data_IF_647950735448
#
_entry.id   IF_647950735448
#
_cell.length_a   1.000
_cell.length_b   1.000
_cell.length_c   1.000
_cell.angle_alpha   90.00
_cell.angle_beta   90.00
_cell.angle_gamma   90.00
#
_symmetry.space_group_name_H-M   'P 1'
#
loop_
_entity.id
_entity.type
_entity.pdbx_description
1 polymer ?
#
# COMPACT_ATOMS: atom_id res chain seq x y z
N UNK A 1 9.95 3.42 7.64
CA UNK A 1 9.02 3.55 6.48
C UNK A 1 8.38 4.61 6.29
N UNK A 2 7.67 5.05 4.97
CA UNK A 2 7.47 5.93 4.82
C UNK A 2 6.34 6.54 5.68
N UNK A 3 5.65 6.09 6.77
CA UNK A 3 5.05 6.92 7.99
C UNK A 3 6.02 7.28 8.95
N UNK A 4 7.44 6.97 8.95
CA UNK A 4 7.80 7.94 10.15
C UNK A 4 8.79 9.20 9.16
N UNK A 5 8.79 8.85 7.79
CA UNK A 5 8.79 10.31 7.01
C UNK A 5 8.17 10.92 7.37
N UNK A 6 6.74 10.63 7.15
CA UNK A 6 5.25 11.49 7.37
C UNK A 6 5.35 12.09 8.54
N UNK A 7 5.44 10.88 10.09
CA UNK A 7 6.15 11.84 11.11
C UNK A 7 6.97 12.74 11.06
N UNK A 8 8.03 12.66 10.25
CA UNK A 8 9.15 13.73 10.33
C UNK A 8 8.45 15.01 9.74
N UNK A 9 8.08 14.90 8.57
CA UNK A 9 7.45 16.13 7.55
C UNK A 9 6.26 16.85 8.45
N UNK A 10 5.53 16.19 9.21
CA UNK A 10 4.23 16.89 9.94
C UNK A 10 4.53 17.15 11.39
N UNK A 11 4.74 16.45 11.98
CA UNK A 11 5.13 16.44 13.31
C UNK A 11 3.62 15.50 14.24
N UNK A 12 3.60 15.02 13.28
CA UNK A 12 2.16 13.96 13.59
C UNK A 12 2.43 12.28 13.20
N UNK A 13 2.46 11.65 14.67
CA UNK A 13 2.08 10.03 14.90
C UNK A 13 1.20 9.55 14.36
N UNK A 14 -0.07 10.12 14.28
CA UNK A 14 -1.09 9.40 13.80
C UNK A 14 -0.85 9.65 11.87
N UNK A 15 -1.25 8.63 11.31
CA UNK A 15 -0.68 7.78 9.97
C UNK A 15 -1.96 8.28 9.17
N UNK A 16 -3.41 8.81 9.33
CA UNK A 16 -4.19 9.32 9.13
C UNK A 16 -4.49 10.56 9.18
N UNK A 17 -3.95 11.45 10.34
CA UNK A 17 -4.08 12.82 10.12
C UNK A 17 -2.72 13.35 9.85
N UNK A 18 -1.62 12.99 9.75
CA UNK A 18 -0.35 12.78 9.23
C UNK A 18 -0.69 13.16 7.22
N UNK A 19 -1.84 12.01 6.94
CA UNK A 19 -2.00 11.46 5.92
C UNK A 19 -2.55 13.08 4.95
N UNK A 20 -4.09 13.76 6.21
CA UNK A 20 -4.56 14.69 5.74
C UNK A 20 -3.71 16.10 5.86
N UNK A 21 -2.64 16.25 6.61
CA UNK A 21 -1.70 17.50 6.68
C UNK A 21 -1.29 16.80 5.56
N UNK A 22 -0.33 16.51 5.28
CA UNK A 22 0.54 16.26 3.53
C UNK A 22 -0.40 16.93 2.36
N UNK A 23 -1.66 16.22 2.38
CA UNK A 23 -2.94 16.54 1.77
C UNK A 23 -2.99 18.14 0.90
N UNK A 24 -3.29 18.56 2.73
CA UNK A 24 -3.71 20.38 2.64
C UNK A 24 -2.08 20.66 1.74
N UNK A 25 -1.37 20.09 1.64
CA UNK A 25 -0.14 20.85 1.59
C UNK A 25 0.27 21.22 0.19
N UNK A 26 -1.14 20.77 -0.38
CA UNK A 26 -0.92 20.37 -1.97
C UNK A 26 -1.28 18.77 -2.75
N UNK A 27 -0.71 17.83 -2.19
CA UNK A 27 -0.77 16.62 -3.00
C UNK A 27 -2.82 16.02 -2.96
N UNK A 28 -3.43 16.13 -3.94
CA UNK A 28 -4.40 15.31 -3.77
C UNK A 28 -5.15 13.98 -3.56
N UNK A 29 -4.03 13.41 -3.21
CA UNK A 29 -3.48 11.56 -3.44
C UNK A 29 -2.85 11.58 -2.53
N UNK A 30 -2.71 10.57 -1.25
CA UNK A 30 -1.22 10.40 -0.33
C UNK A 30 -1.78 9.30 0.07
N UNK A 31 -0.07 8.36 -0.95
CA UNK A 31 0.24 6.87 -0.13
C UNK A 31 1.01 7.00 0.93
N UNK A 32 1.03 6.23 1.93
CA UNK A 32 1.84 5.89 3.14
C UNK A 32 1.89 4.42 3.32
N UNK A 33 3.32 4.05 3.35
CA UNK A 33 3.49 2.84 3.53
C UNK A 33 3.93 2.73 5.35
N UNK A 34 3.49 1.41 5.88
CA UNK A 34 3.57 1.31 7.29
C UNK A 34 3.87 -0.15 7.08
N UNK A 35 4.83 -0.50 8.68
CA UNK A 35 5.34 -1.67 8.91
C UNK A 35 4.17 -2.66 8.32
N UNK A 36 2.91 -2.70 8.81
CA UNK A 36 2.11 -3.96 8.30
C UNK A 36 1.12 -3.70 7.02
N UNK A 37 1.36 -1.91 6.23
CA UNK A 37 0.48 -2.05 5.71
C UNK A 37 0.45 -0.91 4.70
N UNK A 38 -0.41 -0.44 4.07
CA UNK A 38 -0.20 1.05 3.17
C UNK A 38 -1.81 1.77 3.71
N UNK A 39 -1.65 3.10 4.06
CA UNK A 39 -2.81 4.03 4.11
C UNK A 39 -2.69 5.11 2.55
N UNK A 40 -3.96 5.29 2.18
CA UNK A 40 -4.47 5.34 0.64
C UNK A 40 -5.29 6.84 1.29
N UNK A 41 -4.70 8.15 1.01
CA UNK A 41 -6.22 9.33 1.24
C UNK A 41 -6.04 9.88 0.16
N UNK A 42 -7.32 9.66 -0.12
CA UNK A 42 -7.76 10.15 -1.79
C UNK A 42 -9.65 10.55 -1.68
N UNK A 43 -9.50 11.59 -2.40
CA UNK A 43 -10.68 12.19 -2.44
C UNK A 43 -11.44 12.38 -1.13
N UNK A 44 -10.88 12.54 -0.06
CA UNK A 44 -11.48 12.92 1.31
C UNK A 44 -11.87 11.86 2.28
N UNK A 45 -11.19 10.57 1.65
CA UNK A 45 -11.70 9.15 2.00
C UNK A 45 -10.31 8.36 2.35
N UNK A 46 -9.74 7.45 3.04
CA UNK A 46 -9.46 7.22 3.81
C UNK A 46 -9.42 5.51 3.29
N UNK A 47 -8.36 4.76 2.55
CA UNK A 47 -8.33 3.52 2.04
C UNK A 47 -7.30 2.57 3.01
N UNK A 48 -7.45 1.45 3.73
CA UNK A 48 -5.88 0.78 4.35
C UNK A 48 -6.55 -0.33 3.96
N UNK A 49 -5.03 -0.97 3.71
CA UNK A 49 -4.85 -2.76 3.71
C UNK A 49 -3.62 -3.36 4.27
N UNK A 50 -3.80 -4.14 5.00
CA UNK A 50 -2.68 -5.11 5.50
C UNK A 50 -1.68 -5.66 4.52
N UNK A 51 -0.84 -5.92 4.73
CA UNK A 51 0.49 -7.24 3.81
C UNK A 51 0.05 -8.54 4.86
N UNK A 52 -0.26 -9.74 3.38
CA UNK A 52 -0.28 -10.90 3.96
C UNK A 52 0.58 -12.13 3.55
N UNK A 53 2.18 -11.52 3.61
CA UNK A 53 2.71 -12.58 3.45
C UNK A 53 2.86 -13.85 4.06
N UNK A 54 3.18 -15.09 3.14
CA UNK A 54 2.83 -16.11 4.06
C UNK A 54 4.84 -16.26 4.91
N UNK A 55 5.50 -15.74 4.25
CA UNK A 55 6.85 -15.77 4.69
C UNK A 55 8.02 -14.30 4.67
N UNK A 56 8.67 -14.04 5.70
CA UNK A 56 9.50 -12.51 4.98
C UNK A 56 10.36 -13.10 4.76
N UNK A 57 10.74 -12.72 3.55
CA UNK A 57 12.44 -13.13 2.63
C UNK A 57 13.19 -12.13 2.97
N UNK A 58 12.54 -11.25 1.67
CA UNK A 58 13.15 -10.36 1.16
C UNK A 58 12.44 -8.32 1.45
N UNK A 59 12.49 -7.78 2.41
CA UNK A 59 11.75 -6.35 2.31
C UNK A 59 12.37 -5.33 1.61
N UNK A 60 13.78 -5.18 0.78
CA UNK A 60 14.55 -4.26 0.15
C UNK A 60 13.54 -4.52 -0.90
N UNK A 61 13.20 -2.95 -1.73
CA UNK A 61 12.34 -2.39 -2.33
C UNK A 61 10.53 -2.90 -1.97
N UNK A 62 10.54 -2.59 -1.28
CA UNK A 62 8.86 -3.02 -0.75
C UNK A 62 7.93 -1.79 -0.79
N UNK A 63 8.67 -0.56 -0.58
CA UNK A 63 7.82 0.90 -0.88
C UNK A 63 7.86 0.57 -2.55
N UNK A 64 9.17 0.86 -2.90
CA UNK A 64 8.75 1.11 -4.24
C UNK A 64 7.60 0.05 -4.95
N UNK A 65 7.74 -1.18 -4.57
CA UNK A 65 6.81 -2.23 -5.53
C UNK A 65 5.27 -1.58 -5.04
N UNK A 66 5.02 -1.56 -3.70
CA UNK A 66 3.83 -1.04 -3.24
C UNK A 66 3.65 0.27 -3.98
N UNK A 67 4.07 1.15 -4.21
CA UNK A 67 3.91 2.74 -4.84
C UNK A 67 3.71 2.36 -6.65
N UNK A 68 4.36 1.95 -7.06
CA UNK A 68 4.53 1.48 -8.33
C UNK A 68 3.37 0.37 -8.89
N UNK A 69 2.58 -0.46 -8.13
CA UNK A 69 1.67 -1.27 -8.00
C UNK A 69 0.66 -0.48 -7.88
N UNK A 70 0.30 0.51 -6.82
CA UNK A 70 -0.94 1.50 -7.22
C UNK A 70 -0.92 2.23 -8.03
N UNK A 71 0.34 2.88 -8.08
CA UNK A 71 0.17 3.91 -9.05
C UNK A 71 -0.30 3.61 -10.93
N UNK A 72 0.16 2.00 -11.19
CA UNK A 72 -0.49 1.30 -12.23
C UNK A 72 -1.55 0.98 -12.30
N UNK A 73 -2.16 0.52 -11.08
CA UNK A 73 -3.63 0.21 -10.86
C UNK A 73 -4.68 1.00 -10.62
N UNK A 74 -4.48 2.31 -10.07
CA UNK A 74 -4.70 3.41 -9.83
C UNK A 74 -5.29 4.17 -11.31
N UNK A 75 -4.71 3.92 -12.51
CA UNK A 75 -4.64 4.96 -13.82
C UNK A 75 -5.94 4.04 -14.03
N UNK A 76 -6.73 3.15 -13.92
CA UNK A 76 -7.79 2.63 -14.50
C UNK A 76 -9.15 1.83 -13.17
N UNK A 77 -8.42 1.86 -12.21
CA UNK A 77 -9.35 1.75 -10.63
C UNK A 77 -9.59 2.77 -9.84
N UNK A 78 -10.78 2.04 -8.99
CA UNK A 78 -10.80 3.38 -8.19
C UNK A 78 -9.96 3.37 -6.87
N UNK A 79 -10.05 4.09 -5.66
CA UNK A 79 -9.03 4.15 -4.79
C UNK A 79 -8.71 2.72 -3.76
N UNK A 80 -9.75 2.39 -3.62
CA UNK A 80 -10.10 0.72 -2.85
C UNK A 80 -9.31 -0.05 -3.38
N UNK A 81 -9.64 -0.53 -4.78
CA UNK A 81 -9.61 -2.06 -5.57
C UNK A 81 -7.88 -1.43 -5.84
N UNK A 82 -6.98 -0.17 -6.35
CA UNK A 82 -6.05 -0.15 -6.30
C UNK A 82 -4.92 -0.21 -4.99
N UNK A 83 -5.48 -0.15 -3.45
CA UNK A 83 -4.85 0.35 -2.48
C UNK A 83 -4.95 -1.59 -1.78
N UNK A 84 -5.80 -2.86 -2.40
CA UNK A 84 -5.82 -4.23 -2.66
C UNK A 84 -4.96 -4.64 -2.95
N UNK A 85 -4.86 -4.23 -4.51
CA UNK A 85 -4.00 -4.66 -5.06
C UNK A 85 -2.26 -4.60 -4.80
N UNK A 86 -2.48 -3.02 -4.65
CA UNK A 86 -0.82 -2.74 -3.85
C UNK A 86 -0.16 -3.94 -3.04
N UNK A 87 -1.42 -3.41 -1.69
CA UNK A 87 -1.28 -4.31 -0.61
C UNK A 87 -0.99 -5.98 -1.18
N UNK A 88 -1.95 -6.55 -1.46
CA UNK A 88 -1.74 -7.82 -2.37
C UNK A 88 -0.19 -8.77 -2.87
N UNK A 89 0.24 -7.66 -3.90
CA UNK A 89 1.60 -7.59 -5.36
C UNK A 89 2.52 -7.02 -3.80
N UNK A 90 2.28 -6.31 -2.59
CA UNK A 90 3.29 -6.15 -2.09
C UNK A 90 3.57 -7.01 -1.14
N UNK A 91 2.55 -8.17 -0.37
CA UNK A 91 2.61 -9.22 0.36
C UNK A 91 3.48 -10.50 -0.21
N UNK A 92 3.34 -10.37 -1.50
CA UNK A 92 3.74 -11.33 -2.42
C UNK A 92 5.01 -10.86 -2.68
N UNK A 93 5.80 -9.70 -2.95
CA UNK A 93 6.84 -9.42 -3.13
C UNK A 93 8.31 -9.17 -1.94
N UNK A 94 7.23 -9.67 -0.67
CA UNK A 94 8.17 -9.52 0.30
C UNK A 94 8.50 -11.29 0.81
N UNK A 95 8.40 -12.18 -0.36
CA UNK A 95 8.32 -13.73 0.04
C UNK A 95 9.75 -14.28 -0.69
N UNK A 96 10.20 -13.05 -1.61
CA UNK A 96 11.69 -13.47 -2.17
C UNK A 96 12.44 -12.30 -2.14
N UNK A 97 14.43 -12.58 -2.48
CA UNK A 97 14.31 -11.50 -2.70
C UNK A 97 14.22 -11.27 -3.74
N UNK A 98 15.14 -9.83 -3.97
CA UNK A 98 15.07 -8.74 -5.34
C UNK A 98 13.45 -8.61 -5.73
N UNK A 99 13.63 -7.98 -6.61
CA UNK A 99 11.99 -7.88 -7.69
C UNK A 99 11.19 -8.53 -7.42
N UNK A 100 9.68 -8.41 -7.72
CA UNK A 100 8.78 -8.93 -7.83
C UNK A 100 8.91 -9.80 -9.12
N UNK A 101 8.65 -11.02 -8.68
CA UNK A 101 8.25 -12.38 -9.68
C UNK A 101 7.36 -13.40 -9.86
N UNK A 102 6.23 -12.30 -9.05
CA UNK A 102 5.20 -13.37 -9.43
C UNK A 102 3.93 -13.16 -10.12
N UNK A 103 2.81 -13.81 -10.29
CA UNK A 103 2.25 -14.01 -11.90
C UNK A 103 0.86 -13.30 -11.07
N UNK A 104 0.77 -11.81 -12.05
CA UNK A 104 -1.48 -11.49 -11.71
C UNK A 104 -2.22 -12.56 -11.26
N UNK A 105 -1.92 -13.94 -11.71
CA UNK A 105 -2.76 -15.08 -11.26
C UNK A 105 -2.67 -15.23 -9.85
N UNK A 106 -1.23 -15.05 -9.18
CA UNK A 106 -1.26 -15.32 -7.66
C UNK A 106 -1.77 -14.12 -7.03
N UNK A 107 -0.84 -13.01 -7.42
CA UNK A 107 -2.21 -11.82 -6.87
C UNK A 107 -3.71 -11.71 -6.62
N UNK A 108 -4.03 -11.96 -7.37
CA UNK A 108 -5.87 -12.08 -7.84
C UNK A 108 -6.11 -13.58 -7.09
N UNK A 109 -5.26 -14.67 -7.05
CA UNK A 109 -5.31 -15.50 -5.84
C UNK A 109 -5.37 -14.75 -4.34
N UNK A 110 -4.34 -14.45 -3.82
CA UNK A 110 -4.00 -13.66 -2.70
C UNK A 110 -5.35 -12.87 -2.56
N UNK A 111 -5.84 -11.69 -3.50
CA UNK A 111 -6.73 -10.63 -3.22
C UNK A 111 -8.30 -12.10 -2.84
N UNK A 112 -8.19 -12.56 -3.57
CA UNK A 112 -9.50 -13.49 -3.41
C UNK A 112 -9.59 -14.10 -2.06
N UNK A 113 -8.40 -14.56 -1.24
CA UNK A 113 -8.39 -14.80 -0.44
C UNK A 113 -8.24 -14.47 1.02
N UNK A 114 -7.76 -13.52 0.62
CA UNK A 114 -7.68 -12.38 2.38
C UNK A 114 -7.88 -11.17 2.14
N UNK A 115 -8.55 -10.53 0.85
CA UNK A 115 -9.29 -9.09 1.16
C UNK A 115 -10.48 -9.05 0.13
N UNK A 116 -11.09 -10.50 -0.18
CA UNK A 116 -12.38 -10.33 -0.97
C UNK A 116 -13.70 -10.58 0.54
N UNK A 117 -12.86 -11.48 1.77
CA UNK A 117 -13.66 -12.09 2.55
C UNK A 117 -13.69 -11.07 3.98
N UNK A 118 -14.63 -10.12 3.35
CA UNK A 118 -15.43 -9.43 4.51
C UNK A 118 -16.63 -8.71 3.73
N UNK A 119 -17.08 -9.80 3.36
CA UNK A 119 -19.41 -9.44 3.33
C UNK A 119 -19.75 -10.13 4.25
#
# INVERSE_FOLDING_TARGET
TDAVEAEMLTGISNIREAARKISDLGPHEVVITHHNGLLVYANGQFYEECFYPKKLIGRSGRGDTCIAAYMAKRLNASPQEATIWAAAVTSLKMEAEGPFQRTIQEVNNLIQNKYRNLN
#
